data_IF_356938386565
#
_entry.id   IF_356938386565
#
_cell.length_a   1.000
_cell.length_b   1.000
_cell.length_c   1.000
_cell.angle_alpha   90.00
_cell.angle_beta   90.00
_cell.angle_gamma   90.00
#
_symmetry.space_group_name_H-M   'P 1'
#
loop_
_entity.id
_entity.type
_entity.pdbx_description
1 polymer ?
#
# COMPACT_ATOMS: atom_id res chain seq x y z
N UNK A 1 -30.78 -17.64 23.74
CA UNK A 1 -30.25 -16.41 22.17
C UNK A 1 -28.91 -15.96 22.21
N UNK A 2 -28.51 -17.25 21.33
CA UNK A 2 -26.69 -16.83 21.05
C UNK A 2 -26.37 -15.30 20.51
N UNK A 3 -25.74 -14.92 21.40
CA UNK A 3 -25.09 -13.38 21.00
C UNK A 3 -24.28 -13.60 19.35
N UNK A 4 -24.63 -12.98 18.54
CA UNK A 4 -24.11 -12.95 17.16
C UNK A 4 -22.88 -12.28 17.47
N UNK A 5 -22.09 -13.18 17.36
CA UNK A 5 -20.55 -12.57 17.66
C UNK A 5 -20.39 -11.43 16.47
N UNK A 6 -20.10 -10.36 16.73
CA UNK A 6 -20.00 -9.27 15.63
C UNK A 6 -18.56 -9.34 14.99
N UNK A 7 -18.84 -10.26 13.68
CA UNK A 7 -17.78 -10.43 12.88
C UNK A 7 -17.05 -8.86 12.58
N UNK A 8 -15.71 -9.20 12.74
CA UNK A 8 -14.58 -7.97 12.51
C UNK A 8 -14.68 -7.83 11.13
N UNK A 9 -15.01 -6.88 10.74
CA UNK A 9 -14.47 -6.59 9.15
C UNK A 9 -13.47 -6.27 8.56
N UNK A 10 -12.73 -6.54 7.95
CA UNK A 10 -11.04 -6.72 7.28
C UNK A 10 -11.06 -7.02 5.57
N UNK A 11 -9.59 -6.48 5.41
CA UNK A 11 -9.13 -6.33 4.47
C UNK A 11 -7.60 -7.02 4.18
N UNK A 12 -7.48 -7.61 3.80
CA UNK A 12 -6.31 -8.82 3.83
C UNK A 12 -5.06 -8.73 2.56
N UNK A 13 -4.15 -8.30 2.69
CA UNK A 13 -3.22 -8.71 1.06
C UNK A 13 -2.24 -9.60 1.62
N UNK A 14 -2.45 -10.42 0.71
CA UNK A 14 -1.63 -11.57 0.59
C UNK A 14 -0.76 -11.48 -0.26
N UNK A 15 0.88 -11.89 0.08
CA UNK A 15 1.97 -11.64 -0.46
C UNK A 15 2.06 -13.70 -0.84
N UNK A 16 2.75 -13.98 -1.83
CA UNK A 16 3.40 -15.19 -2.27
C UNK A 16 4.89 -14.98 -2.05
N UNK A 17 5.43 -15.67 -0.89
CA UNK A 17 7.03 -15.63 -0.34
C UNK A 17 8.15 -15.32 -1.51
N UNK A 18 7.43 -16.42 -2.70
CA UNK A 18 8.47 -16.88 -3.51
C UNK A 18 8.72 -15.98 -4.81
N UNK A 19 7.35 -15.30 -5.23
CA UNK A 19 7.31 -15.16 -6.63
C UNK A 19 6.99 -13.43 -6.38
N UNK A 20 6.19 -12.93 -5.02
CA UNK A 20 6.22 -11.47 -4.42
C UNK A 20 5.02 -10.95 -5.21
N UNK A 21 4.06 -12.03 -5.84
CA UNK A 21 2.74 -11.88 -6.17
C UNK A 21 1.69 -11.00 -4.89
N UNK A 22 0.99 -10.85 -5.15
CA UNK A 22 -0.24 -9.97 -4.24
C UNK A 22 -1.16 -10.01 -4.78
N UNK A 23 -2.25 -10.84 -3.56
CA UNK A 23 -3.50 -10.89 -3.82
C UNK A 23 -4.22 -9.97 -2.68
N UNK A 24 -5.68 -9.63 -3.18
CA UNK A 24 -6.63 -8.79 -1.83
C UNK A 24 -7.41 -9.98 -1.95
N UNK A 25 -8.06 -9.80 -0.30
CA UNK A 25 -8.85 -10.50 -0.01
C UNK A 25 -10.16 -10.01 0.70
N UNK A 26 -10.69 -10.25 1.39
CA UNK A 26 -11.74 -9.95 2.39
C UNK A 26 -12.19 -11.17 3.25
N UNK A 27 -11.57 -12.39 2.78
CA UNK A 27 -11.39 -13.57 3.80
C UNK A 27 -10.18 -14.13 4.13
N UNK A 28 -10.03 -14.35 5.43
CA UNK A 28 -8.29 -14.85 5.64
C UNK A 28 -8.09 -16.47 4.75
N UNK A 29 -9.15 -16.90 4.58
CA UNK A 29 -9.25 -18.58 4.12
C UNK A 29 -8.89 -18.23 2.82
N UNK A 30 -7.95 -18.79 1.94
CA UNK A 30 -7.33 -18.79 0.78
C UNK A 30 -7.62 -20.13 0.19
N UNK A 31 -8.27 -21.04 1.25
CA UNK A 31 -8.65 -22.65 0.60
C UNK A 31 -10.35 -22.40 0.29
N UNK A 32 -10.71 -21.89 0.06
CA UNK A 32 -12.19 -21.54 -0.73
C UNK A 32 -11.72 -21.72 -1.84
N UNK A 33 -12.29 -23.01 -2.99
CA UNK A 33 -11.98 -22.68 -4.10
C UNK A 33 -12.88 -21.35 -5.00
N UNK A 34 -13.90 -21.19 -4.53
CA UNK A 34 -14.76 -19.99 -4.68
C UNK A 34 -14.36 -18.69 -4.75
N UNK A 35 -13.58 -18.14 -3.45
CA UNK A 35 -12.90 -17.04 -3.45
C UNK A 35 -11.80 -17.15 -4.14
N UNK A 36 -10.96 -18.24 -4.27
CA UNK A 36 -9.59 -18.73 -4.91
C UNK A 36 -9.44 -18.01 -6.29
N UNK A 37 -10.59 -18.36 -7.00
CA UNK A 37 -10.63 -18.33 -8.54
C UNK A 37 -11.53 -16.91 -8.81
N UNK A 38 -11.75 -16.48 -7.97
CA UNK A 38 -11.94 -14.87 -8.00
C UNK A 38 -10.53 -13.64 -7.89
N UNK A 39 -10.13 -14.48 -6.64
CA UNK A 39 -8.45 -13.72 -6.17
C UNK A 39 -7.73 -14.14 -7.41
N UNK A 40 -7.42 -14.95 -8.30
CA UNK A 40 -6.38 -15.30 -9.54
C UNK A 40 -7.03 -14.17 -10.56
N UNK A 41 -8.08 -13.81 -10.93
CA UNK A 41 -8.58 -12.29 -11.82
C UNK A 41 -7.74 -11.85 -11.38
N UNK A 42 -7.25 -11.22 -10.18
CA UNK A 42 -6.42 -9.76 -9.63
C UNK A 42 -5.18 -9.66 -10.76
N UNK A 43 -4.97 -10.94 -11.22
CA UNK A 43 -3.59 -10.56 -11.98
C UNK A 43 -4.22 -11.16 -13.30
N UNK A 44 -4.24 -10.64 -14.47
CA UNK A 44 -4.67 -10.36 -15.44
C UNK A 44 -3.55 -10.91 -16.22
N UNK A 45 -2.41 -11.29 -16.63
CA UNK A 45 -1.42 -12.48 -17.37
C UNK A 45 -1.44 -13.33 -16.26
N UNK A 46 -1.96 -14.16 -17.51
CA UNK A 46 -1.37 -15.63 -16.80
C UNK A 46 0.09 -16.28 -16.56
N UNK A 47 0.43 -15.41 -17.47
CA UNK A 47 2.08 -16.16 -16.96
C UNK A 47 2.73 -15.30 -15.83
N UNK A 48 2.06 -14.31 -15.28
CA UNK A 48 2.32 -13.85 -14.01
C UNK A 48 1.54 -14.34 -12.57
N UNK A 49 0.65 -14.89 -13.26
CA UNK A 49 0.11 -15.70 -11.87
C UNK A 49 0.93 -17.13 -11.41
N UNK A 50 1.18 -17.20 -10.21
CA UNK A 50 2.02 -18.01 -10.00
C UNK A 50 1.90 -19.30 -10.33
N UNK A 51 2.64 -20.29 -10.77
CA UNK A 51 2.53 -21.81 -11.07
C UNK A 51 1.90 -22.53 -10.29
N UNK A 52 1.74 -22.13 -9.36
CA UNK A 52 1.27 -22.90 -8.02
C UNK A 52 -0.42 -22.96 -8.20
N UNK A 53 -0.77 -22.24 -9.43
CA UNK A 53 -2.45 -21.90 -9.35
C UNK A 53 -3.04 -22.04 -10.57
N UNK A 54 -2.36 -22.78 -11.56
CA UNK A 54 -3.03 -23.22 -13.20
C UNK A 54 -4.11 -24.05 -12.46
N UNK A 55 -5.27 -24.18 -13.45
CA UNK A 55 -6.24 -24.59 -13.06
C UNK A 55 -6.86 -26.13 -12.84
N UNK A 56 -5.43 -26.61 -13.18
CA UNK A 56 -5.69 -28.27 -13.09
C UNK A 56 -4.91 -28.46 -11.71
N UNK A 57 -4.11 -28.07 -11.00
CA UNK A 57 -3.84 -28.60 -9.78
C UNK A 57 -3.00 -28.18 -8.56
N UNK A 58 -3.09 -28.74 -7.76
CA UNK A 58 -2.69 -29.22 -6.38
C UNK A 58 -1.98 -27.97 -5.71
N UNK A 59 -1.90 -27.16 -6.39
CA UNK A 59 -0.48 -26.08 -5.82
C UNK A 59 -1.15 -24.54 -5.10
N UNK A 60 -2.37 -24.33 -5.28
CA UNK A 60 -3.10 -23.95 -3.80
C UNK A 60 -3.02 -24.78 -2.74
N UNK A 61 -2.46 -25.50 -2.53
CA UNK A 61 -2.18 -26.50 -1.32
C UNK A 61 -1.07 -25.97 -0.67
N UNK A 62 0.34 -25.19 -1.36
CA UNK A 62 0.89 -24.41 -1.68
C UNK A 62 0.44 -23.19 -0.46
N UNK A 63 -0.43 -23.17 0.28
CA UNK A 63 -0.80 -22.11 1.16
C UNK A 63 0.28 -21.89 2.07
N UNK A 64 0.92 -22.49 2.16
CA UNK A 64 2.05 -22.15 3.23
C UNK A 64 3.67 -21.25 2.35
N UNK A 65 3.05 -20.63 1.03
CA UNK A 65 3.74 -20.17 0.70
C UNK A 65 3.03 -18.52 0.35
N UNK A 66 1.69 -18.15 0.89
CA UNK A 66 0.66 -17.00 0.84
C UNK A 66 0.57 -16.53 2.04
N UNK A 67 1.74 -16.01 2.62
CA UNK A 67 1.46 -15.03 3.92
C UNK A 67 0.94 -13.55 3.72
N UNK A 68 0.09 -13.26 4.84
CA UNK A 68 -0.78 -11.72 5.28
C UNK A 68 0.72 -11.04 5.20
N UNK A 69 0.61 -10.26 4.19
CA UNK A 69 1.71 -9.02 4.19
C UNK A 69 1.20 -7.38 4.85
N UNK A 70 -0.22 -7.09 4.44
CA UNK A 70 -0.67 -6.01 5.31
C UNK A 70 -2.38 -6.33 5.52
N UNK A 71 -2.71 -6.60 6.63
CA UNK A 71 -3.95 -6.60 6.92
C UNK A 71 -4.73 -5.43 8.07
N UNK A 72 -5.67 -4.66 6.74
CA UNK A 72 -6.44 -3.34 7.11
C UNK A 72 -7.83 -4.02 8.16
N UNK A 73 -7.76 -3.32 9.29
CA UNK A 73 -9.30 -3.43 10.34
C UNK A 73 -9.80 -2.28 10.78
N UNK A 74 -10.74 -2.17 11.24
CA UNK A 74 -11.26 -0.90 11.91
C UNK A 74 -12.34 -0.31 11.21
N UNK A 75 -13.41 -0.72 9.75
CA UNK A 75 -14.00 -1.06 9.12
C UNK A 75 -15.78 -1.24 9.67
N UNK A 76 -16.12 -0.19 10.05
CA UNK A 76 -17.71 0.30 10.79
C UNK A 76 -18.71 -0.33 9.54
N UNK A 77 -18.63 0.11 8.82
CA UNK A 77 -20.03 -0.74 8.13
C UNK A 77 -19.08 -1.46 6.95
N UNK A 78 -19.93 -2.79 6.18
CA UNK A 78 -19.49 -3.82 5.34
C UNK A 78 -19.18 -2.78 4.07
N UNK A 79 -19.80 -1.93 3.70
CA UNK A 79 -19.87 -1.62 2.67
C UNK A 79 -18.42 -1.08 2.48
N UNK A 80 -18.10 0.01 3.18
CA UNK A 80 -16.16 0.20 3.26
C UNK A 80 -15.58 -0.84 3.01
N UNK A 81 -15.46 -1.49 3.78
CA UNK A 81 -14.51 -3.04 2.40
C UNK A 81 -14.71 -3.25 1.60
N UNK A 82 -16.28 -3.14 0.97
CA UNK A 82 -16.75 -3.78 -0.47
C UNK A 82 -15.66 -2.85 -0.99
N UNK A 83 -15.60 -1.16 -1.16
CA UNK A 83 -15.23 -0.10 -1.90
C UNK A 83 -13.67 -0.32 -1.78
N UNK A 84 -13.24 -0.72 -0.88
CA UNK A 84 -11.95 -0.78 -0.48
C UNK A 84 -11.53 -2.43 -1.08
N UNK A 85 -12.03 -3.27 -1.25
CA UNK A 85 -11.70 -4.26 -2.13
C UNK A 85 -12.12 -4.26 -3.56
N UNK A 86 -12.84 -3.46 -3.30
CA UNK A 86 -13.68 -3.28 -5.26
C UNK A 86 -11.89 -2.31 -5.87
N UNK A 87 -11.63 -1.44 -5.22
CA UNK A 87 -10.45 -0.62 -5.93
C UNK A 87 -9.33 -0.91 -5.81
N UNK A 88 -9.04 -1.71 -4.77
CA UNK A 88 -7.92 -2.39 -4.15
C UNK A 88 -7.36 -3.85 -5.55
N UNK A 89 -8.81 -4.56 -6.09
CA UNK A 89 -8.60 -4.99 -7.09
C UNK A 89 -8.23 -4.73 -8.52
N UNK A 90 -7.84 -3.48 -8.44
CA UNK A 90 -7.49 -2.70 -9.58
C UNK A 90 -5.62 -2.72 -9.58
N UNK A 91 -5.75 -3.64 -11.23
CA UNK A 91 -4.46 -3.72 -11.37
C UNK A 91 -3.40 -2.31 -11.39
N UNK A 92 -2.41 -2.68 -11.48
CA UNK A 92 -1.94 -1.10 -11.32
C UNK A 92 -1.17 -0.96 -12.61
N UNK A 93 -0.99 -1.85 -13.68
CA UNK A 93 -0.92 -1.50 -15.02
C UNK A 93 -1.50 -0.73 -15.97
N UNK A 94 -3.05 -0.36 -14.84
CA UNK A 94 -4.08 0.45 -15.25
C UNK A 94 -3.76 1.99 -14.64
N UNK A 95 -2.55 2.41 -13.53
CA UNK A 95 -2.69 3.05 -12.78
C UNK A 95 -1.13 3.67 -13.35
N UNK A 96 -0.58 3.46 -14.11
CA UNK A 96 1.25 4.22 -14.57
C UNK A 96 0.40 4.44 -15.66
N UNK A 97 -0.59 4.62 -16.34
CA UNK A 97 -1.12 5.26 -17.57
C UNK A 97 -1.87 6.29 -16.93
N UNK A 98 -1.89 6.38 -15.88
CA UNK A 98 -2.89 7.30 -15.18
C UNK A 98 -1.64 7.99 -14.64
N UNK A 99 -1.40 9.60 -15.40
CA UNK A 99 -0.51 10.68 -14.88
C UNK A 99 -1.12 11.01 -13.39
N UNK A 100 -0.44 11.32 -12.70
CA UNK A 100 -0.22 11.92 -11.21
C UNK A 100 -1.71 12.65 -11.54
N UNK A 101 -1.59 14.28 -12.47
CA UNK A 101 -2.98 14.64 -12.61
C UNK A 101 -4.98 13.68 -12.92
N UNK A 102 -4.27 12.75 -13.20
CA UNK A 102 -5.56 11.97 -13.17
C UNK A 102 -5.63 10.74 -11.81
N UNK A 103 -4.82 11.45 -10.37
CA UNK A 103 -5.81 10.73 -9.67
C UNK A 103 -7.10 11.52 -9.29
N UNK A 104 -7.57 12.27 -9.93
CA UNK A 104 -8.92 12.95 -10.28
C UNK A 104 -10.02 11.70 -11.17
N UNK A 105 -9.05 11.01 -11.79
CA UNK A 105 -9.99 9.58 -12.48
C UNK A 105 -10.14 8.61 -11.42
N UNK A 106 -9.82 8.81 -9.96
CA UNK A 106 -10.26 8.01 -8.84
C UNK A 106 -11.58 7.98 -8.93
N UNK A 107 -12.50 9.38 -9.02
CA UNK A 107 -13.35 9.67 -8.80
C UNK A 107 -14.31 9.39 -10.09
N UNK A 108 -13.82 9.54 -11.29
CA UNK A 108 -14.56 8.85 -12.50
C UNK A 108 -14.85 6.68 -12.22
N UNK A 109 -13.84 6.37 -11.79
CA UNK A 109 -13.89 5.23 -11.38
C UNK A 109 -14.63 4.61 -10.81
N UNK A 110 -14.97 5.45 -9.74
CA UNK A 110 -15.58 5.01 -8.51
C UNK A 110 -16.82 5.54 -9.03
N UNK A 111 -17.38 7.05 -9.71
CA UNK A 111 -18.60 7.20 -10.39
C UNK A 111 -18.62 6.51 -11.16
N UNK A 112 -17.97 5.73 -11.93
CA UNK A 112 -18.36 4.90 -13.11
C UNK A 112 -18.99 3.36 -12.54
N UNK A 113 -18.55 3.41 -11.78
CA UNK A 113 -18.49 1.74 -10.71
C UNK A 113 -19.90 2.37 -9.94
N UNK A 114 -19.93 3.08 -9.50
CA UNK A 114 -21.41 3.22 -7.98
C UNK A 114 -22.27 4.46 -8.01
N UNK A 115 -22.46 5.02 -9.77
CA UNK A 115 -23.60 4.86 -10.09
C UNK A 115 -24.29 6.35 -9.33
N UNK A 116 -22.93 7.33 -9.24
CA UNK A 116 -23.51 8.77 -9.02
C UNK A 116 -22.87 9.94 -9.75
N UNK A 117 -23.80 10.62 -9.77
CA UNK A 117 -23.61 12.09 -10.42
C UNK A 117 -22.71 12.62 -9.36
N UNK A 118 -21.52 12.97 -9.64
CA UNK A 118 -20.37 13.93 -8.69
C UNK A 118 -19.60 14.84 -10.10
N UNK A 119 -20.16 16.13 -9.14
CA UNK A 119 -19.84 17.77 -9.52
C UNK A 119 -18.07 17.87 -9.76
N UNK A 120 -17.31 17.93 -10.64
CA UNK A 120 -15.95 18.43 -10.13
C UNK A 120 -15.64 19.29 -8.83
N UNK A 121 -14.81 18.73 -8.39
CA UNK A 121 -13.91 19.27 -7.18
C UNK A 121 -12.61 18.69 -6.90
N UNK A 122 -11.85 19.33 -7.37
CA UNK A 122 -10.09 18.65 -6.96
C UNK A 122 -9.12 19.25 -8.14
N UNK A 123 -8.64 20.93 -8.19
CA UNK A 123 -8.10 21.30 -8.81
C UNK A 123 -6.67 21.13 -8.05
N UNK A 124 -5.59 20.68 -9.10
CA UNK A 124 -4.89 20.88 -8.54
C UNK A 124 -4.14 21.62 -7.96
N UNK A 125 -4.15 22.52 -7.41
CA UNK A 125 -3.83 23.73 -6.75
C UNK A 125 -3.19 23.79 -5.34
N UNK A 126 -3.88 22.56 -4.29
CA UNK A 126 -3.91 22.23 -3.17
C UNK A 126 -1.96 21.33 -2.50
N UNK A 127 -1.08 21.01 -3.46
CA UNK A 127 -0.14 20.43 -3.13
C UNK A 127 1.17 20.90 -3.40
N UNK A 128 0.89 22.51 -3.51
CA UNK A 128 2.00 23.48 -3.36
C UNK A 128 2.30 24.29 -2.43
N UNK A 129 1.55 24.34 -1.15
CA UNK A 129 1.61 25.39 -0.07
C UNK A 129 1.68 24.64 0.86
N UNK A 130 2.72 23.90 1.13
CA UNK A 130 3.52 23.44 2.82
C UNK A 130 4.59 23.38 2.83
N UNK A 131 5.57 24.18 2.29
CA UNK A 131 7.14 24.59 2.56
C UNK A 131 7.78 26.33 2.46
N UNK A 132 7.10 27.23 3.05
CA UNK A 132 7.77 27.91 3.55
C UNK A 132 7.10 29.24 4.88
N UNK A 133 7.67 28.91 5.91
CA UNK A 133 7.80 29.67 7.15
C UNK A 133 9.29 29.04 8.06
N UNK A 134 9.24 29.70 7.41
CA UNK A 134 11.22 29.55 8.03
C UNK A 134 11.36 31.17 8.90
N UNK A 135 11.55 30.51 10.26
CA UNK A 135 11.31 31.61 11.18
C UNK A 135 12.59 32.74 10.97
N UNK A 136 12.30 33.66 10.99
CA UNK A 136 13.20 35.28 11.38
C UNK A 136 13.28 35.07 12.81
N UNK A 137 14.21 35.17 13.50
CA UNK A 137 14.56 35.22 14.45
C UNK A 137 16.00 36.33 14.48
N UNK A 138 16.67 37.33 14.02
CA UNK A 138 17.34 38.02 14.25
C UNK A 138 18.44 37.70 15.58
N UNK A 139 19.60 37.55 14.93
CA UNK A 139 20.73 37.53 16.15
C UNK A 139 20.60 38.41 17.37
N UNK A 140 21.50 37.79 18.87
CA UNK A 140 22.68 38.48 19.19
C UNK A 140 23.59 37.54 19.93
N UNK A 141 24.69 37.77 19.28
CA UNK A 141 25.75 37.65 20.39
C UNK A 141 26.19 36.51 21.01
N UNK A 142 27.19 35.65 21.20
CA UNK A 142 28.56 36.00 21.61
C UNK A 142 29.67 35.02 20.77
N UNK A 143 31.01 35.80 20.80
CA UNK A 143 32.74 35.44 20.41
C UNK A 143 32.81 34.15 21.79
N UNK A 144 33.87 33.25 20.22
CA UNK A 144 34.71 32.43 21.52
C UNK A 144 35.38 31.67 20.29
N UNK A 145 36.66 31.63 20.44
CA UNK A 145 37.93 31.07 19.44
C UNK A 145 38.32 29.71 19.86
N UNK A 146 38.54 28.55 18.65
CA UNK A 146 39.83 28.17 19.03
C UNK A 146 39.86 27.16 17.73
N UNK A 147 41.20 27.29 17.05
CA UNK A 147 41.44 26.19 15.75
C UNK A 147 41.14 25.28 15.81
N UNK A 148 40.90 24.14 14.32
CA UNK A 148 41.66 23.28 13.87
C UNK A 148 41.32 22.55 12.62
N UNK A 149 43.02 22.74 11.77
CA UNK A 149 42.61 22.61 10.38
C UNK A 149 42.46 20.94 10.71
N UNK A 150 41.68 20.58 9.79
CA UNK A 150 42.13 19.11 8.92
C UNK A 150 40.52 18.44 8.84
N UNK A 151 39.93 19.00 7.71
CA UNK A 151 38.76 18.12 6.74
C UNK A 151 38.41 18.46 5.67
N UNK A 152 39.74 18.90 4.82
CA UNK A 152 38.93 19.41 3.38
C UNK A 152 40.00 17.73 2.31
N UNK A 153 39.81 16.68 2.96
CA UNK A 153 40.58 15.55 1.89
C UNK A 153 39.31 14.46 1.82
N UNK A 154 38.02 14.44 2.65
CA UNK A 154 37.09 13.31 2.73
C UNK A 154 35.97 14.07 1.85
N UNK A 155 35.68 15.12 1.51
CA UNK A 155 34.73 15.46 0.49
C UNK A 155 34.73 15.33 -1.02
N UNK A 156 36.19 15.45 -1.58
CA UNK A 156 36.53 15.16 -2.73
C UNK A 156 36.58 13.57 -3.60
N UNK A 157 36.70 12.21 -2.73
CA UNK A 157 35.98 11.15 -2.68
C UNK A 157 34.76 10.90 -3.04
N UNK A 158 33.27 11.99 -2.01
CA UNK A 158 32.31 11.84 -2.03
C UNK A 158 31.77 11.54 -3.77
N UNK A 159 32.12 12.72 -4.34
CA UNK A 159 32.10 13.13 -5.83
C UNK A 159 32.12 12.02 -6.98
N UNK A 160 33.02 10.96 -6.46
CA UNK A 160 32.96 9.79 -7.66
C UNK A 160 32.34 8.53 -7.48
N UNK A 161 31.01 8.74 -6.44
CA UNK A 161 30.64 7.47 -6.64
C UNK A 161 29.66 7.43 -7.77
N UNK A 162 29.47 6.82 -8.70
CA UNK A 162 29.12 7.09 -9.85
C UNK A 162 27.46 7.06 -9.76
N UNK A 163 26.58 8.24 -9.70
CA UNK A 163 24.73 8.26 -9.68
C UNK A 163 24.23 6.82 -10.56
N UNK A 164 24.43 5.63 -10.06
CA UNK A 164 23.71 4.61 -10.73
C UNK A 164 22.28 5.11 -10.77
N UNK A 165 22.28 5.43 -12.26
CA UNK A 165 20.59 5.94 -12.37
C UNK A 165 20.09 4.55 -12.69
N UNK A 166 19.03 4.01 -12.24
CA UNK A 166 18.08 2.94 -11.71
C UNK A 166 18.09 2.85 -13.08
N UNK A 167 18.35 1.34 -14.06
CA UNK A 167 18.21 0.75 -14.99
C UNK A 167 16.64 1.24 -15.31
N UNK A 168 16.62 1.37 -16.85
CA UNK A 168 15.68 1.46 -17.60
C UNK A 168 14.53 0.29 -17.27
N UNK A 169 13.38 0.35 -16.91
CA UNK A 169 12.80 -0.83 -17.21
C UNK A 169 13.21 -1.70 -18.51
N UNK A 170 13.13 -0.78 -19.43
CA UNK A 170 13.10 -1.14 -21.10
C UNK A 170 14.56 -1.78 -21.25
N UNK A 171 15.77 -1.32 -20.68
CA UNK A 171 17.14 -1.52 -20.80
C UNK A 171 17.16 -2.89 -20.22
N UNK A 172 16.46 -3.35 -19.15
CA UNK A 172 16.50 -4.85 -18.63
C UNK A 172 16.33 -6.30 -19.46
N UNK A 173 17.23 -7.45 -19.22
CA UNK A 173 16.59 -8.54 -19.81
C UNK A 173 15.26 -8.54 -19.53
N UNK A 174 14.79 -9.92 -20.70
CA UNK A 174 13.60 -10.55 -20.54
C UNK A 174 13.41 -10.87 -19.13
N UNK A 175 14.93 -11.99 -18.66
CA UNK A 175 14.29 -12.80 -17.26
C UNK A 175 14.38 -11.90 -16.16
N UNK A 176 15.34 -10.75 -16.11
CA UNK A 176 15.11 -9.94 -15.02
C UNK A 176 13.89 -9.09 -15.23
N UNK A 177 13.28 -8.73 -16.38
CA UNK A 177 12.12 -7.91 -16.41
C UNK A 177 11.01 -8.33 -15.79
N UNK A 178 11.14 -9.57 -16.07
CA UNK A 178 9.51 -10.71 -14.77
C UNK A 178 9.92 -10.12 -13.46
N UNK A 179 11.14 -10.97 -13.07
CA UNK A 179 11.72 -10.15 -11.41
C UNK A 179 11.49 -9.34 -10.95
N UNK A 180 11.75 -8.10 -11.78
CA UNK A 180 11.37 -6.38 -11.54
C UNK A 180 10.12 -6.43 -11.30
N UNK A 181 9.36 -6.76 -12.36
CA UNK A 181 7.81 -6.68 -11.82
C UNK A 181 7.32 -6.87 -11.45
N UNK A 182 7.61 -8.39 -10.74
CA UNK A 182 7.09 -9.46 -9.52
C UNK A 182 7.28 -8.53 -8.40
N UNK A 183 8.38 -7.87 -8.33
CA UNK A 183 9.00 -7.42 -6.80
C UNK A 183 7.81 -5.86 -6.86
N UNK A 184 7.48 -5.52 -7.77
CA UNK A 184 6.60 -4.27 -7.72
C UNK A 184 4.98 -4.47 -7.46
N UNK A 185 4.56 -5.87 -7.70
CA UNK A 185 3.46 -5.85 -7.08
C UNK A 185 2.80 -5.82 -5.54
N UNK A 186 4.13 -5.45 -4.68
CA UNK A 186 3.77 -5.40 -2.98
C UNK A 186 3.60 -3.82 -3.54
N UNK A 187 4.97 -3.08 -3.94
CA UNK A 187 4.68 -2.02 -3.51
C UNK A 187 3.99 -1.15 -3.87
N UNK A 188 3.23 -1.27 -5.45
CA UNK A 188 2.30 -0.80 -6.19
C UNK A 188 0.67 -1.10 -5.31
N UNK A 189 0.66 -2.23 -4.62
CA UNK A 189 -0.42 -2.51 -3.41
C UNK A 189 -0.13 -1.22 -2.69
N UNK A 190 0.59 -1.40 -1.85
CA UNK A 190 0.86 -0.66 -0.94
C UNK A 190 0.37 0.81 -1.15
N UNK A 191 1.51 1.76 -2.05
CA UNK A 191 0.97 3.36 -2.20
C UNK A 191 -0.47 2.91 -2.91
N UNK A 192 -0.92 2.33 -3.72
CA UNK A 192 -2.84 2.39 -4.01
C UNK A 192 -3.27 1.81 -2.60
N UNK A 193 -2.89 1.49 -1.73
CA UNK A 193 -4.00 1.77 0.20
C UNK A 193 -3.57 3.02 0.50
N UNK A 194 -2.60 3.49 0.40
CA UNK A 194 -2.30 4.41 1.19
C UNK A 194 -2.99 6.00 0.24
N UNK A 195 -2.94 5.93 -1.50
CA UNK A 195 -3.86 6.43 -2.15
C UNK A 195 -5.44 6.42 -1.42
N UNK A 196 -5.91 5.64 -1.35
CA UNK A 196 -7.39 4.99 -0.70
C UNK A 196 -7.28 5.41 0.35
N UNK A 197 -6.38 5.50 1.45
CA UNK A 197 -7.04 6.46 2.87
C UNK A 197 -6.69 7.51 2.72
N UNK A 198 -5.67 8.47 1.84
CA UNK A 198 -5.59 10.00 1.90
C UNK A 198 -6.84 10.29 1.59
N UNK A 199 -7.51 9.52 -0.35
CA UNK A 199 -8.80 9.71 -0.38
C UNK A 199 -9.73 9.70 0.40
N UNK A 200 -10.17 8.58 1.09
CA UNK A 200 -11.04 8.85 2.34
C UNK A 200 -11.02 9.99 3.27
N UNK A 201 -9.66 9.83 3.78
CA UNK A 201 -9.41 10.70 4.61
C UNK A 201 -10.16 12.90 3.95
N UNK A 202 -9.82 13.12 2.88
CA UNK A 202 -10.38 14.30 2.33
C UNK A 202 -11.88 14.21 1.97
N UNK A 203 -11.91 13.23 1.22
CA UNK A 203 -13.38 12.93 0.80
C UNK A 203 -14.42 13.11 2.69
N UNK A 204 -14.51 12.26 3.25
CA UNK A 204 -15.00 12.27 4.71
C UNK A 204 -14.63 13.08 5.36
N UNK A 205 -14.27 14.20 5.54
CA UNK A 205 -13.43 15.18 6.31
C UNK A 205 -14.06 16.03 7.04
N UNK A 206 -15.75 16.32 6.46
CA UNK A 206 -16.91 16.98 6.93
C UNK A 206 -17.71 15.80 7.57
N UNK A 207 -17.62 14.36 7.58
CA UNK A 207 -18.53 13.40 7.95
C UNK A 207 -18.05 12.82 9.39
N UNK A 208 -18.21 13.61 10.43
CA UNK A 208 -18.63 13.08 11.85
C UNK A 208 -18.55 12.03 11.84
N UNK A 209 -19.43 10.65 11.07
CA UNK A 209 -19.42 9.54 11.23
C UNK A 209 -18.56 8.60 10.89
N UNK A 210 -17.58 9.20 9.68
CA UNK A 210 -16.33 8.89 9.47
C UNK A 210 -14.92 8.89 10.47
N UNK A 211 -14.52 7.99 10.83
CA UNK A 211 -13.54 8.49 11.79
C UNK A 211 -12.35 7.10 11.42
N UNK A 212 -10.82 8.00 10.76
CA UNK A 212 -10.08 7.30 10.19
C UNK A 212 -8.89 6.75 11.25
N UNK A 213 -9.54 7.37 12.94
CA UNK A 213 -8.37 6.40 13.51
C UNK A 213 -8.91 5.20 14.29
N UNK A 214 -9.98 4.25 13.95
CA UNK A 214 -10.71 3.66 14.19
C UNK A 214 -9.83 2.31 13.02
N UNK A 215 -9.44 2.88 11.90
CA UNK A 215 -8.45 2.14 11.29
C UNK A 215 -7.46 1.50 11.71
N UNK A 216 -6.75 0.21 11.34
CA UNK A 216 -5.19 -0.52 11.83
C UNK A 216 -4.72 -0.75 10.83
N UNK A 217 -3.65 -0.74 10.44
CA UNK A 217 -2.92 -1.36 9.25
C UNK A 217 -1.83 -2.34 10.21
N UNK A 218 -2.02 -3.37 9.87
CA UNK A 218 -1.05 -4.52 10.97
C UNK A 218 0.23 -4.92 9.52
N UNK A 219 1.31 -4.63 9.67
CA UNK A 219 2.05 -4.88 8.40
C UNK A 219 3.13 -6.30 9.11
N UNK A 220 3.70 -7.25 7.91
CA UNK A 220 4.32 -8.06 8.27
C UNK A 220 5.88 -7.88 8.57
N UNK A 221 6.03 -6.78 7.95
CA UNK A 221 7.46 -5.70 8.23
C UNK A 221 7.14 -4.35 8.14
N UNK A 222 6.99 -3.85 9.39
CA UNK A 222 7.27 -2.16 9.65
C UNK A 222 7.93 -1.87 8.40
N UNK A 223 9.12 -1.98 7.34
CA UNK A 223 9.26 -1.58 6.29
C UNK A 223 8.62 -1.26 5.36
N UNK A 224 7.54 -2.02 5.05
CA UNK A 224 6.10 -2.08 4.12
C UNK A 224 5.40 -0.95 4.29
N UNK A 225 5.54 -0.04 5.22
CA UNK A 225 4.74 1.39 4.55
C UNK A 225 5.08 2.40 4.25
N UNK A 226 6.79 2.06 4.33
CA UNK A 226 7.96 2.89 3.61
C UNK A 226 8.06 2.52 1.99
N UNK A 227 7.33 1.66 1.72
CA UNK A 227 6.82 1.39 0.01
C UNK A 227 6.22 2.40 -0.55
N UNK A 228 5.27 3.43 -0.07
CA UNK A 228 4.50 4.08 -0.35
C UNK A 228 5.85 5.15 -1.70
N UNK A 229 4.95 5.84 -2.52
CA UNK A 229 5.60 6.89 -3.31
C UNK A 229 6.12 8.11 -2.39
N UNK A 230 6.92 8.23 -2.88
CA UNK A 230 7.90 9.87 -1.71
C UNK A 230 6.53 10.81 -1.57
N UNK A 231 5.67 10.94 -2.88
CA UNK A 231 5.05 12.38 -2.81
C UNK A 231 3.85 11.97 -1.98
N UNK A 232 4.11 10.68 -1.57
CA UNK A 232 2.36 10.70 -0.89
C UNK A 232 2.51 10.15 0.77
N UNK A 233 2.05 10.68 1.75
CA UNK A 233 1.87 10.14 3.20
C UNK A 233 0.95 10.07 3.58
N UNK A 234 0.96 8.83 4.18
CA UNK A 234 0.22 8.18 4.90
C UNK A 234 -0.90 8.99 5.78
N UNK A 235 -1.96 8.77 5.80
CA UNK A 235 -2.88 10.16 6.72
C UNK A 235 -2.21 9.94 8.16
N UNK A 236 -2.08 10.96 8.89
CA UNK A 236 -2.01 11.16 10.27
C UNK A 236 -2.79 10.23 11.61
N UNK A 237 -4.04 9.93 11.21
CA UNK A 237 -5.14 9.27 12.26
C UNK A 237 -4.81 7.70 11.63
N UNK A 238 -4.34 7.11 10.66
CA UNK A 238 -4.10 6.08 10.26
C UNK A 238 -3.35 5.24 11.45
N UNK A 239 -3.71 3.85 11.93
CA UNK A 239 -2.94 3.38 12.96
C UNK A 239 -1.78 2.15 12.61
N UNK A 240 -0.83 2.44 12.30
CA UNK A 240 0.12 1.13 11.78
C UNK A 240 0.32 0.07 13.10
N UNK A 241 0.62 -0.70 12.71
CA UNK A 241 1.36 -2.05 13.95
C UNK A 241 1.93 -2.91 13.33
N UNK A 242 2.93 -3.73 14.36
CA UNK A 242 3.53 -4.73 13.19
C UNK A 242 2.47 -5.71 13.58
N UNK A 243 2.21 -6.82 12.34
CA UNK A 243 1.76 -8.26 12.34
C UNK A 243 2.55 -9.09 13.04
N UNK A 244 1.94 -9.71 13.77
CA UNK A 244 2.59 -11.16 14.50
C UNK A 244 2.54 -12.35 14.14
N UNK A 245 3.53 -13.40 13.36
CA UNK A 245 3.22 -14.53 12.38
C UNK A 245 3.94 -15.31 13.48
N UNK A 246 3.56 -16.82 13.08
CA UNK A 246 3.80 -18.11 13.31
C UNK A 246 3.93 -18.96 12.28
N UNK A 247 4.97 -19.51 11.87
CA UNK A 247 5.10 -20.72 10.51
C UNK A 247 4.79 -19.15 9.56
N UNK A 248 4.77 -18.00 9.29
CA UNK A 248 4.22 -17.21 8.07
C UNK A 248 2.73 -17.18 7.88
N UNK A 249 1.91 -17.61 8.28
CA UNK A 249 0.90 -17.89 7.86
C UNK A 249 -0.06 -17.73 9.09
N UNK A 250 -0.02 -18.05 10.79
CA UNK A 250 -1.10 -18.30 11.73
C UNK A 250 -0.52 -16.73 12.36
N UNK A 251 -1.54 -16.20 12.53
CA UNK A 251 -1.43 -14.64 13.16
C UNK A 251 -1.89 -14.43 14.62
N UNK A 252 -1.00 -14.48 15.34
CA UNK A 252 -0.81 -14.06 16.59
C UNK A 252 -1.37 -12.71 17.56
N UNK A 253 -1.95 -11.75 16.81
CA UNK A 253 -2.27 -10.59 17.05
C UNK A 253 -3.27 -10.65 17.68
N UNK A 254 -3.95 -10.25 19.24
CA UNK A 254 -4.85 -10.96 19.73
C UNK A 254 -6.45 -10.44 19.53
N UNK A 255 -5.95 -8.85 19.45
CA UNK A 255 -7.02 -7.86 18.26
C UNK A 255 -7.63 -8.58 17.25
N UNK A 256 -6.91 -9.30 16.32
CA UNK A 256 -7.45 -10.26 14.98
C UNK A 256 -7.80 -11.25 15.27
N UNK A 257 -8.19 -12.15 16.35
CA UNK A 257 -8.88 -13.09 16.43
C UNK A 257 -10.32 -13.44 16.14
N UNK A 258 -10.86 -12.08 16.31
CA UNK A 258 -12.50 -12.21 15.71
C UNK A 258 -12.51 -11.82 14.27
N UNK A 259 -11.48 -11.47 14.00
CA UNK A 259 -11.34 -11.19 11.97
C UNK A 259 -11.34 -13.16 11.29
N UNK A 260 -11.35 -13.76 12.59
CA UNK A 260 -10.83 -15.17 12.39
C UNK A 260 -11.98 -15.78 12.45
#
# INVERSE_FOLDING_TARGET
>A
MDKVKDKKLGLILFRNIRDNTVLVSTSKNLQDRSVTSKLLRQIPDKKLRPLSLHEDSRALRRLDLWHPAVIVTGFKAPQHVVNAYGIMQLTPNRLENVEPDRIVNMDRVLETRFGGKYQKFITPRMYLNHSLNTNANTDTNNTGSTNTNTSTSVLENASKIPLVRPVRYVELPKEKKLEYQKSLFLRAKIDQLCRLFVYWEHKYASNTNFDLSSYTCYWEHNSFKDLVHENIQWPSKLTHKQLDLFRGNMILNPDLKNLL
#
